data_IF_903443783325
#
_entry.id   IF_903443783325
#
_cell.length_a   1.000
_cell.length_b   1.000
_cell.length_c   1.000
_cell.angle_alpha   90.00
_cell.angle_beta   90.00
_cell.angle_gamma   90.00
#
_symmetry.space_group_name_H-M   'P 1'
#
loop_
_entity.id
_entity.type
_entity.pdbx_description
1 polymer ?
#
# COMPACT_ATOMS: atom_id res chain seq x y z
N UNK A 1 -17.09 -84.06 60.06
CA UNK A 1 -18.08 -82.86 60.19
C UNK A 1 -17.17 -82.07 59.31
N UNK A 2 -17.60 -82.02 58.21
CA UNK A 2 -17.24 -81.38 57.05
C UNK A 2 -17.49 -79.89 56.95
N UNK A 3 -16.80 -79.09 56.30
CA UNK A 3 -16.54 -77.95 56.32
C UNK A 3 -16.13 -77.33 54.93
N UNK A 4 -17.39 -77.04 54.24
CA UNK A 4 -17.65 -76.20 52.49
C UNK A 4 -16.82 -75.50 52.54
N UNK A 5 -16.07 -75.34 51.47
CA UNK A 5 -15.23 -74.77 51.07
C UNK A 5 -15.98 -73.66 50.40
N UNK A 6 -16.37 -72.61 50.41
CA UNK A 6 -16.75 -71.20 48.80
C UNK A 6 -16.13 -70.50 47.93
N UNK A 7 -16.34 -71.28 46.85
CA UNK A 7 -15.62 -70.63 45.63
C UNK A 7 -15.28 -69.07 45.56
N UNK A 8 -14.23 -68.31 45.57
CA UNK A 8 -14.27 -66.91 45.01
C UNK A 8 -14.53 -66.48 43.69
N UNK A 9 -15.64 -65.75 43.08
CA UNK A 9 -15.66 -65.22 42.36
C UNK A 9 -14.68 -63.78 41.82
N UNK A 10 -13.76 -64.46 41.51
CA UNK A 10 -12.90 -62.91 40.40
C UNK A 10 -13.93 -62.17 39.62
N UNK A 11 -13.73 -61.09 40.32
CA UNK A 11 -14.68 -60.21 39.28
C UNK A 11 -12.72 -59.32 38.39
N UNK A 12 -13.16 -59.69 37.45
CA UNK A 12 -12.72 -59.08 36.34
C UNK A 12 -12.58 -57.37 36.81
N UNK A 13 -11.54 -56.61 36.73
CA UNK A 13 -10.93 -55.41 36.52
C UNK A 13 -11.13 -55.07 34.98
N UNK A 14 -12.25 -54.47 34.36
CA UNK A 14 -11.96 -54.08 33.07
C UNK A 14 -11.63 -52.62 32.99
N UNK A 15 -10.14 -52.52 32.64
CA UNK A 15 -9.59 -51.13 32.95
C UNK A 15 -9.80 -50.67 31.97
N UNK A 16 -10.64 -49.54 31.68
CA UNK A 16 -10.93 -48.28 31.08
C UNK A 16 -10.26 -47.30 30.95
N UNK A 17 -8.73 -47.98 30.94
CA UNK A 17 -7.83 -46.80 30.12
C UNK A 17 -7.43 -46.68 28.52
N UNK A 18 -8.53 -47.22 27.91
CA UNK A 18 -8.27 -47.23 26.36
C UNK A 18 -9.07 -46.56 25.58
N UNK A 19 -10.65 -45.92 26.09
CA UNK A 19 -10.78 -45.16 26.05
C UNK A 19 -10.77 -43.15 25.87
N UNK A 20 -10.22 -43.55 26.95
CA UNK A 20 -9.61 -41.51 27.11
C UNK A 20 -8.65 -41.70 26.65
N UNK A 21 -7.50 -42.20 25.70
CA UNK A 21 -6.88 -41.30 24.61
C UNK A 21 -7.26 -41.79 23.35
N UNK A 22 -8.08 -42.43 22.80
CA UNK A 22 -8.81 -42.15 21.82
C UNK A 22 -10.17 -40.72 21.54
N UNK A 23 -10.21 -40.60 21.97
CA UNK A 23 -11.28 -39.18 22.95
C UNK A 23 -9.83 -38.25 22.79
N UNK A 24 -8.84 -38.14 23.22
CA UNK A 24 -8.06 -36.97 23.23
C UNK A 24 -7.37 -36.71 21.91
N UNK A 25 -6.83 -37.95 21.39
CA UNK A 25 -6.51 -37.72 19.66
C UNK A 25 -7.53 -37.18 18.67
N UNK A 26 -8.40 -37.59 19.18
CA UNK A 26 -9.93 -36.95 17.84
C UNK A 26 -9.93 -35.89 18.14
N UNK A 27 -10.00 -35.21 19.87
CA UNK A 27 -9.97 -33.54 19.90
C UNK A 27 -8.70 -32.86 19.38
N UNK A 28 -7.57 -32.99 19.46
CA UNK A 28 -6.57 -32.90 19.28
C UNK A 28 -6.81 -33.34 17.35
N UNK A 29 -6.76 -33.91 17.00
CA UNK A 29 -7.00 -33.65 15.58
C UNK A 29 -8.22 -32.96 14.64
N UNK A 30 -9.19 -32.74 15.57
CA UNK A 30 -10.70 -31.73 15.38
C UNK A 30 -10.10 -30.11 15.35
N UNK A 31 -9.31 -30.06 16.37
CA UNK A 31 -8.62 -28.73 16.52
C UNK A 31 -7.63 -28.62 15.55
N UNK A 32 -6.48 -29.64 14.79
CA UNK A 32 -6.17 -29.22 13.93
C UNK A 32 -6.85 -28.60 12.68
N UNK A 33 -7.99 -29.66 12.33
CA UNK A 33 -8.70 -29.18 10.80
C UNK A 33 -9.27 -27.84 11.14
N UNK A 34 -9.90 -27.85 12.10
CA UNK A 34 -10.16 -26.02 12.42
C UNK A 34 -9.07 -24.98 12.55
N UNK A 35 -7.93 -25.33 12.24
CA UNK A 35 -6.98 -24.30 11.97
C UNK A 35 -7.25 -24.03 10.54
N UNK A 36 -8.65 -23.49 10.38
CA UNK A 36 -8.94 -22.80 9.15
C UNK A 36 -7.87 -22.20 8.76
N UNK A 37 -6.73 -21.83 7.45
CA UNK A 37 -6.23 -20.89 7.00
C UNK A 37 -7.08 -19.85 7.29
N UNK A 38 -7.13 -18.79 7.80
CA UNK A 38 -7.47 -17.23 7.65
C UNK A 38 -6.51 -16.92 6.43
N UNK A 39 -7.04 -17.16 5.31
CA UNK A 39 -6.64 -16.64 4.12
C UNK A 39 -6.25 -15.11 4.40
N UNK A 40 -5.17 -14.92 4.43
CA UNK A 40 -4.70 -13.73 4.93
C UNK A 40 -5.41 -12.61 3.24
N UNK A 41 -6.09 -11.99 3.98
CA UNK A 41 -6.56 -10.93 2.95
C UNK A 41 -5.76 -9.88 2.18
N UNK A 42 -5.72 -10.50 0.76
CA UNK A 42 -4.81 -9.81 -0.29
C UNK A 42 -5.34 -8.34 -0.51
N UNK A 43 -4.03 -7.59 -0.01
CA UNK A 43 -4.39 -6.21 -0.28
C UNK A 43 -3.16 -5.76 -1.10
N UNK A 44 -3.98 -4.82 -1.78
CA UNK A 44 -2.54 -3.95 -2.94
C UNK A 44 -3.09 -2.40 -2.50
N UNK A 45 -1.57 -1.61 -2.74
CA UNK A 45 -2.26 -0.42 -3.35
C UNK A 45 -2.28 -0.02 -4.55
N UNK A 46 -4.21 0.44 -4.66
CA UNK A 46 -4.69 0.48 -6.42
C UNK A 46 -3.65 1.52 -6.64
N UNK A 47 -3.75 2.94 -5.74
CA UNK A 47 -3.51 4.41 -6.54
C UNK A 47 -2.92 5.11 -5.29
N UNK A 48 -3.04 6.14 -5.77
CA UNK A 48 -2.28 7.56 -4.35
C UNK A 48 -3.29 8.66 -5.33
N UNK A 49 -3.73 9.05 -4.28
CA UNK A 49 -4.81 10.40 -4.86
C UNK A 49 -4.45 11.62 -3.82
N UNK A 50 -4.10 12.90 -4.93
CA UNK A 50 -3.19 13.80 -4.16
C UNK A 50 -4.37 15.33 -4.94
N UNK A 51 -4.79 15.98 -3.84
CA UNK A 51 -5.24 17.18 -4.37
C UNK A 51 -4.11 18.46 -4.67
N UNK A 52 -4.62 18.97 -5.45
CA UNK A 52 -3.68 20.04 -6.28
C UNK A 52 -4.35 21.58 -6.41
N UNK A 53 -4.17 22.40 -6.16
CA UNK A 53 -4.73 23.58 -6.67
C UNK A 53 -4.78 24.05 -7.68
N UNK A 54 -3.73 23.60 -8.67
CA UNK A 54 -3.88 23.56 -10.34
C UNK A 54 -3.66 22.55 -11.08
N UNK A 55 -4.71 21.54 -11.39
CA UNK A 55 -4.94 20.58 -11.75
C UNK A 55 -3.70 20.18 -13.52
N UNK A 56 -3.96 21.63 -14.03
CA UNK A 56 -3.68 21.24 -15.26
C UNK A 56 -1.80 21.75 -15.10
N UNK A 57 -1.48 22.70 -14.31
CA UNK A 57 -0.17 22.70 -13.60
C UNK A 57 0.48 21.09 -13.39
N UNK A 58 -0.56 20.16 -12.59
CA UNK A 58 0.12 18.94 -12.14
C UNK A 58 0.34 17.98 -13.08
N UNK A 59 -0.92 18.09 -14.27
CA UNK A 59 -0.68 16.94 -15.20
C UNK A 59 0.85 17.06 -15.77
N UNK A 60 0.75 18.65 -16.29
CA UNK A 60 2.16 18.93 -17.24
C UNK A 60 3.69 18.68 -16.17
N UNK A 61 3.47 18.82 -14.95
CA UNK A 61 4.36 18.09 -14.42
C UNK A 61 4.40 16.71 -14.46
N UNK A 62 3.67 15.87 -13.76
CA UNK A 62 3.42 14.44 -13.60
C UNK A 62 3.84 13.63 -14.99
N UNK A 63 3.77 14.33 -15.89
CA UNK A 63 3.86 14.02 -17.81
C UNK A 63 5.08 14.27 -18.26
N UNK A 64 5.81 15.45 -17.72
CA UNK A 64 6.89 15.95 -18.42
C UNK A 64 8.01 16.08 -17.97
N UNK A 65 7.71 15.90 -16.27
CA UNK A 65 8.82 16.11 -15.30
C UNK A 65 9.06 14.18 -14.76
N UNK A 66 8.18 13.59 -14.33
CA UNK A 66 8.31 12.36 -13.48
C UNK A 66 7.90 10.80 -15.19
N UNK A 67 7.69 11.60 -15.97
CA UNK A 67 7.04 10.59 -16.91
C UNK A 67 6.03 9.15 -16.67
N UNK A 68 4.99 10.05 -16.33
CA UNK A 68 3.45 9.56 -16.39
C UNK A 68 2.98 9.79 -17.44
N UNK A 69 1.61 8.98 -17.90
CA UNK A 69 1.15 9.00 -18.72
C UNK A 69 -0.59 9.59 -18.56
N UNK A 70 -0.90 10.31 -19.35
CA UNK A 70 -2.41 10.89 -18.56
C UNK A 70 -3.60 9.77 -19.65
N UNK A 71 -4.17 9.42 -18.99
CA UNK A 71 -5.39 8.15 -19.40
C UNK A 71 -6.83 8.86 -19.42
N UNK A 72 -6.45 9.89 -18.28
CA UNK A 72 -8.04 10.22 -18.36
C UNK A 72 -8.17 11.95 -17.68
N UNK A 73 -8.66 13.03 -18.25
CA UNK A 73 -9.25 14.02 -17.55
C UNK A 73 -10.37 14.37 -17.55
N UNK A 74 -11.03 14.88 -17.06
CA UNK A 74 -12.23 15.28 -16.96
C UNK A 74 -12.83 15.95 -15.44
N UNK A 75 -14.22 16.33 -15.72
CA UNK A 75 -15.05 17.10 -14.70
C UNK A 75 -16.65 16.16 -13.90
N UNK A 76 -16.24 16.04 -12.74
CA UNK A 76 -17.38 15.57 -12.35
C UNK A 76 -18.50 16.65 -11.99
N UNK A 77 -19.79 16.51 -12.50
CA UNK A 77 -20.83 17.05 -11.69
C UNK A 77 -21.19 16.99 -10.23
N UNK A 78 -21.50 18.13 -10.06
CA UNK A 78 -22.06 18.12 -8.76
C UNK A 78 -22.84 17.11 -8.07
N UNK A 79 -22.08 16.38 -6.63
CA UNK A 79 -23.00 15.04 -6.77
C UNK A 79 -22.44 13.90 -7.53
N UNK A 80 -21.28 14.01 -8.61
CA UNK A 80 -21.26 13.36 -9.27
C UNK A 80 -20.47 11.78 -8.72
N UNK A 81 -19.70 11.97 -7.48
CA UNK A 81 -19.24 10.77 -6.66
C UNK A 81 -19.21 11.00 -5.40
N UNK A 82 -20.32 10.95 -4.27
CA UNK A 82 -20.64 11.33 -3.28
C UNK A 82 -19.36 10.80 -2.40
N UNK A 83 -18.95 9.99 -2.82
CA UNK A 83 -17.46 9.22 -1.50
C UNK A 83 -16.80 10.39 -1.74
N UNK A 84 -16.51 11.30 -2.12
CA UNK A 84 -15.32 12.73 -2.67
C UNK A 84 -15.53 13.89 -1.21
N UNK A 85 -16.56 13.98 -1.16
CA UNK A 85 -17.26 14.98 0.16
C UNK A 85 -16.37 14.35 1.39
N UNK A 86 -16.84 13.08 1.95
CA UNK A 86 -16.84 12.11 2.97
C UNK A 86 -15.17 11.78 3.48
N UNK A 87 -15.03 11.61 2.18
CA UNK A 87 -13.56 10.94 1.97
C UNK A 87 -12.52 11.74 2.14
N UNK A 88 -12.07 12.65 1.50
CA UNK A 88 -11.41 13.76 1.13
C UNK A 88 -11.77 15.23 1.73
N UNK A 89 -12.91 15.59 1.96
CA UNK A 89 -13.57 16.71 3.02
C UNK A 89 -13.16 17.74 2.03
N UNK A 90 -14.39 17.81 0.75
CA UNK A 90 -14.51 18.73 0.03
C UNK A 90 -15.69 18.87 -0.29
N UNK A 91 -16.28 19.90 -1.04
CA UNK A 91 -17.27 20.66 -1.19
C UNK A 91 -17.79 19.50 -2.24
N UNK A 92 -18.26 18.48 -2.30
CA UNK A 92 -19.07 18.08 -3.30
C UNK A 92 -20.12 18.93 -4.12
N UNK A 93 -20.89 20.00 -3.92
CA UNK A 93 -21.77 19.98 -4.58
C UNK A 93 -21.49 21.25 -5.79
N UNK A 94 -19.70 21.14 -5.73
CA UNK A 94 -19.22 21.91 -7.00
C UNK A 94 -19.00 21.15 -7.72
N UNK A 95 -18.51 21.45 -9.28
CA UNK A 95 -18.02 20.67 -10.05
C UNK A 95 -16.68 20.69 -9.94
N UNK A 96 -16.00 18.91 -9.81
CA UNK A 96 -14.53 18.59 -9.57
C UNK A 96 -13.68 17.74 -10.73
N UNK A 97 -12.91 19.07 -11.30
CA UNK A 97 -12.30 18.40 -12.23
C UNK A 97 -11.26 17.69 -11.68
N UNK A 98 -10.43 16.75 -12.22
CA UNK A 98 -9.91 15.49 -12.02
C UNK A 98 -9.30 14.63 -13.21
N UNK A 99 -7.87 14.06 -12.63
CA UNK A 99 -7.22 13.42 -13.91
C UNK A 99 -6.90 12.04 -13.29
N UNK A 100 -6.88 11.41 -14.31
CA UNK A 100 -5.61 9.82 -13.56
C UNK A 100 -4.59 9.46 -14.72
N UNK A 101 -3.57 9.39 -13.84
CA UNK A 101 -2.21 9.14 -14.64
C UNK A 101 -2.02 7.66 -14.26
N UNK A 102 -1.19 7.11 -15.51
CA UNK A 102 -0.49 5.49 -15.21
C UNK A 102 1.12 5.55 -15.17
N UNK A 103 1.69 4.90 -14.92
CA UNK A 103 3.25 4.93 -15.23
C UNK A 103 3.38 3.64 -16.24
N UNK A 104 4.58 3.05 -15.88
CA UNK A 104 4.33 1.86 -17.24
C UNK A 104 4.45 0.62 -16.85
N UNK A 105 3.97 0.52 -15.40
CA UNK A 105 3.48 -1.21 -14.84
C UNK A 105 2.25 -0.82 -13.89
N UNK A 106 2.12 0.36 -13.49
CA UNK A 106 0.60 0.57 -12.87
C UNK A 106 -0.35 1.44 -13.57
N UNK A 107 -1.23 0.85 -13.97
CA UNK A 107 -2.58 1.78 -14.62
C UNK A 107 -3.02 2.35 -13.83
N UNK A 108 -3.33 3.98 -14.20
CA UNK A 108 -4.08 4.52 -13.58
C UNK A 108 -3.99 4.48 -11.82
N UNK A 109 -2.83 4.71 -11.54
CA UNK A 109 -1.66 4.28 -10.37
C UNK A 109 -1.89 6.06 -9.44
N UNK A 110 -1.93 6.93 -10.06
CA UNK A 110 -2.21 8.20 -9.95
C UNK A 110 -3.46 9.23 -10.01
N UNK A 111 -4.23 9.44 -8.91
CA UNK A 111 -5.55 10.57 -9.20
C UNK A 111 -5.21 11.36 -8.56
N UNK A 112 -5.43 12.32 -9.38
CA UNK A 112 -5.38 13.78 -9.47
C UNK A 112 -6.53 14.90 -9.04
N UNK A 113 -6.90 15.62 -8.25
CA UNK A 113 -8.31 16.30 -7.78
C UNK A 113 -7.74 17.67 -7.73
N UNK A 114 -8.42 18.49 -8.39
CA UNK A 114 -8.15 20.12 -8.38
C UNK A 114 -9.22 20.68 -6.85
N UNK A 115 -8.70 20.99 -6.29
CA UNK A 115 -8.79 21.92 -4.70
C UNK A 115 -7.84 23.01 -4.56
N UNK A 116 -8.74 23.92 -5.00
CA UNK A 116 -8.23 25.52 -5.15
C UNK A 116 -7.58 25.47 -3.50
N UNK A 117 -8.33 25.50 -2.36
CA UNK A 117 -7.65 25.32 -1.23
C UNK A 117 -6.75 23.61 -0.31
N UNK A 118 -6.46 23.22 -1.36
CA UNK A 118 -5.54 21.81 -1.03
C UNK A 118 -4.42 22.86 -0.60
N UNK A 119 -4.04 22.20 0.90
CA UNK A 119 -3.05 22.78 1.77
C UNK A 119 -1.84 22.21 0.69
N UNK A 120 -1.58 23.81 1.35
CA UNK A 120 0.39 23.91 0.69
C UNK A 120 1.18 23.47 1.56
N UNK A 121 2.44 22.56 0.77
CA UNK A 121 3.56 22.01 2.22
C UNK A 121 4.34 22.89 2.98
N UNK A 122 4.27 22.72 4.28
CA UNK A 122 4.95 23.37 5.17
C UNK A 122 6.55 23.14 5.36
N UNK A 123 7.06 23.61 4.46
CA UNK A 123 8.84 22.83 4.51
C UNK A 123 9.56 22.96 5.70
N UNK A 124 9.21 23.58 6.74
CA UNK A 124 9.33 23.64 8.49
C UNK A 124 9.23 22.16 8.88
N UNK A 125 7.96 21.39 8.50
CA UNK A 125 7.33 20.38 8.69
C UNK A 125 7.99 18.93 8.63
N UNK A 126 8.41 18.27 8.85
CA UNK A 126 8.33 16.69 8.17
C UNK A 126 7.28 16.47 7.35
N UNK A 127 7.67 15.94 6.53
CA UNK A 127 6.66 14.99 5.17
C UNK A 127 6.06 14.06 5.69
N UNK A 128 4.47 13.79 6.19
CA UNK A 128 4.45 12.95 6.60
C UNK A 128 4.09 12.09 5.56
N UNK A 129 4.09 12.08 3.84
CA UNK A 129 3.50 10.97 3.10
C UNK A 129 4.47 11.81 1.42
N UNK A 130 5.45 10.46 1.08
CA UNK A 130 6.27 10.52 0.36
C UNK A 130 5.47 9.83 -0.76
N UNK A 131 5.36 10.24 -1.98
CA UNK A 131 5.28 8.99 -3.44
C UNK A 131 6.67 8.40 -4.04
N UNK A 132 7.26 7.66 -4.00
CA UNK A 132 8.41 7.18 -4.51
C UNK A 132 8.09 6.52 -5.83
N UNK A 133 8.81 6.77 -6.61
CA UNK A 133 8.65 6.79 -8.04
C UNK A 133 10.14 5.90 -8.51
N UNK A 134 10.27 5.13 -9.26
CA UNK A 134 11.61 4.17 -9.87
C UNK A 134 11.91 5.19 -11.09
N UNK A 135 12.62 6.21 -11.79
CA UNK A 135 13.08 6.67 -13.23
C UNK A 135 14.37 6.17 -13.75
N UNK A 136 13.80 6.05 -15.26
CA UNK A 136 15.12 5.67 -15.81
C UNK A 136 16.38 6.39 -16.05
N UNK A 137 16.46 7.79 -15.65
CA UNK A 137 17.65 8.07 -15.46
C UNK A 137 17.26 9.12 -14.03
N UNK A 138 17.86 9.66 -13.11
CA UNK A 138 17.85 10.39 -12.29
C UNK A 138 18.23 12.13 -12.64
N UNK A 139 19.07 11.75 -13.31
CA UNK A 139 20.21 13.04 -13.77
C UNK A 139 19.41 13.72 -14.95
N UNK A 140 18.13 13.08 -15.76
CA UNK A 140 16.94 13.92 -16.59
C UNK A 140 16.29 14.31 -15.94
N UNK A 141 15.69 13.15 -15.27
CA UNK A 141 14.63 13.81 -14.05
C UNK A 141 14.46 14.93 -12.98
N UNK A 142 15.87 15.00 -12.55
CA UNK A 142 15.82 16.29 -12.04
C UNK A 142 16.59 17.59 -13.08
N UNK A 143 17.11 17.67 -14.35
CA UNK A 143 17.00 18.32 -15.02
C UNK A 143 15.70 19.18 -15.22
N UNK A 144 15.17 18.71 -15.84
CA UNK A 144 13.29 18.56 -15.83
C UNK A 144 12.71 19.15 -14.72
N UNK A 145 12.70 18.65 -13.80
CA UNK A 145 12.29 19.21 -12.15
C UNK A 145 12.80 20.86 -12.33
N UNK A 146 14.02 21.27 -12.41
CA UNK A 146 14.54 22.49 -12.24
C UNK A 146 14.06 23.33 -13.08
N UNK A 147 13.71 22.79 -14.48
CA UNK A 147 13.63 23.11 -15.54
C UNK A 147 11.96 23.96 -15.39
N UNK A 148 11.53 22.94 -15.00
CA UNK A 148 9.94 23.27 -14.42
C UNK A 148 9.35 24.39 -13.37
N UNK A 149 11.02 24.66 -12.45
CA UNK A 149 11.09 25.53 -11.57
C UNK A 149 10.39 24.60 -9.79
N UNK A 150 10.48 23.39 -10.05
CA UNK A 150 10.20 22.41 -8.89
C UNK A 150 11.75 22.75 -8.00
N UNK A 151 11.02 22.68 -6.71
CA UNK A 151 12.13 22.25 -5.73
C UNK A 151 12.58 21.12 -5.81
N UNK A 152 14.21 20.89 -5.59
CA UNK A 152 14.65 19.48 -6.06
C UNK A 152 16.18 19.66 -4.24
N UNK A 153 16.17 18.05 -4.44
CA UNK A 153 17.48 18.24 -3.28
C UNK A 153 18.37 17.80 -3.40
N UNK A 154 19.48 17.80 -2.87
CA UNK A 154 20.59 16.85 -3.13
C UNK A 154 20.47 15.67 -3.22
N UNK A 155 20.99 15.25 -4.49
CA UNK A 155 21.06 13.65 -4.67
C UNK A 155 21.78 12.98 -3.70
N UNK A 156 21.11 11.65 -2.94
CA UNK A 156 21.97 10.59 -2.39
C UNK A 156 22.51 9.65 -2.95
N UNK A 157 23.14 8.74 -3.07
CA UNK A 157 24.01 7.84 -3.97
C UNK A 157 24.58 6.67 -2.77
N UNK A 158 24.23 5.37 -2.89
CA UNK A 158 24.63 4.10 -2.34
C UNK A 158 24.59 3.16 -2.64
N UNK A 159 24.26 2.25 -2.05
CA UNK A 159 24.64 0.66 -2.18
C UNK A 159 23.73 0.00 -1.49
N UNK A 160 22.34 -0.54 -2.02
CA UNK A 160 21.67 -1.81 -1.24
C UNK A 160 22.24 -2.90 -0.67
N UNK A 161 22.00 -3.30 0.53
CA UNK A 161 22.34 -4.74 0.90
C UNK A 161 22.15 -5.90 0.15
N UNK A 162 21.75 -6.21 -1.30
CA UNK A 162 21.49 -6.94 -2.39
C UNK A 162 22.60 -6.60 -3.33
N UNK A 163 23.29 -5.28 -3.31
CA UNK A 163 24.41 -4.75 -4.09
C UNK A 163 24.09 -3.89 -5.15
N UNK A 164 22.75 -3.41 -5.28
CA UNK A 164 22.42 -2.96 -6.61
C UNK A 164 22.81 -0.85 -5.94
N UNK A 165 23.23 -0.63 -7.03
CA UNK A 165 23.27 0.68 -6.65
C UNK A 165 22.47 1.85 -6.54
N UNK A 166 21.89 2.49 -6.31
CA UNK A 166 20.70 3.23 -6.43
C UNK A 166 21.53 4.70 -5.99
N UNK A 167 20.79 5.96 -6.51
CA UNK A 167 21.01 7.15 -7.05
C UNK A 167 19.61 7.93 -6.54
N UNK A 168 18.94 8.56 -5.47
CA UNK A 168 17.87 9.27 -5.50
C UNK A 168 17.62 10.79 -4.36
N UNK A 169 16.81 11.40 -5.12
CA UNK A 169 16.29 12.52 -5.03
C UNK A 169 14.78 12.74 -4.57
N UNK A 170 14.89 14.11 -3.81
CA UNK A 170 13.10 14.80 -3.63
C UNK A 170 13.28 15.85 -4.24
N UNK A 171 11.93 15.30 -5.13
CA UNK A 171 11.26 16.82 -5.74
C UNK A 171 9.83 17.23 -5.37
N UNK A 172 10.02 18.22 -5.07
CA UNK A 172 8.47 19.03 -4.52
C UNK A 172 7.36 19.09 -6.01
N UNK A 173 6.68 18.69 -5.92
CA UNK A 173 5.47 19.03 -7.43
C UNK A 173 4.24 20.64 -6.99
N UNK A 174 4.16 20.98 -8.04
CA UNK A 174 3.30 22.11 -8.01
C UNK A 174 2.72 21.80 -6.85
N UNK A 175 1.82 20.97 -6.74
CA UNK A 175 0.66 20.72 -5.50
C UNK A 175 1.71 20.74 -4.46
N UNK A 176 2.47 20.67 -4.41
CA UNK A 176 3.41 20.43 -2.87
C UNK A 176 3.78 19.37 -2.01
N UNK A 177 3.39 18.01 -3.22
CA UNK A 177 3.69 16.78 -3.37
C UNK A 177 5.25 16.36 -3.18
N UNK A 178 5.59 16.01 -1.54
CA UNK A 178 6.73 15.40 -1.68
C UNK A 178 7.21 13.79 -2.72
N UNK A 179 7.86 14.16 -4.01
CA UNK A 179 8.47 12.85 -4.45
C UNK A 179 9.53 12.53 -4.66
N UNK A 180 10.27 11.62 -3.81
CA UNK A 180 11.46 10.90 -4.06
C UNK A 180 11.77 9.96 -5.47
N UNK A 181 12.18 10.42 -6.02
CA UNK A 181 12.98 9.72 -7.32
C UNK A 181 13.95 9.02 -7.37
N UNK A 182 14.36 8.01 -7.64
CA UNK A 182 15.08 7.04 -7.31
C UNK A 182 15.85 6.37 -8.89
N UNK A 183 16.89 6.15 -9.22
CA UNK A 183 16.96 5.12 -10.34
C UNK A 183 17.99 4.13 -9.38
N UNK A 184 17.83 2.42 -10.13
CA UNK A 184 18.78 1.77 -9.44
C UNK A 184 19.22 1.36 -10.92
N UNK A 185 21.17 1.24 -10.88
CA UNK A 185 21.69 0.45 -11.54
C UNK A 185 22.36 -0.55 -10.59
N UNK A 186 22.92 -1.45 -11.94
CA UNK A 186 23.64 -2.75 -11.62
C UNK A 186 25.15 -1.94 -11.12
N UNK A 187 25.45 -2.52 -9.63
CA UNK A 187 26.94 -2.14 -9.85
C UNK A 187 27.89 -2.66 -10.50
N UNK A 188 29.08 -2.11 -10.89
CA UNK A 188 29.66 -2.77 -11.44
C UNK A 188 30.58 -4.10 -11.36
#
# INVERSE_FOLDING_TARGET
MEVLMHPQERVRAVTHRGVWWTQLVGLGLLCCLLAVSADAQTSRIKRISLMTPDLDQSIAFFTGVIGFTLDFEGTLPPGGEPFLGPVFNIDASKPIRRALLSTSTEARGLFLIEHPQAPAPDPEKPTAVVTVVEVESIDETLALAKAAGAPVSETVTDVTPEGMRFSEAMITSPGGHAILVYELSKAP
#
